data_IF_811888098713
#
_entry.id   IF_811888098713
#
_cell.length_a   1.000
_cell.length_b   1.000
_cell.length_c   1.000
_cell.angle_alpha   90.00
_cell.angle_beta   90.00
_cell.angle_gamma   90.00
#
_symmetry.space_group_name_H-M   'P 1'
#
loop_
_entity.id
_entity.type
_entity.pdbx_description
1 polymer ?
#
# COMPACT_ATOMS: atom_id res chain seq x y z
N UNK A 1 -3.59 -2.10 -14.79
CA UNK A 1 -3.90 -3.27 -13.29
C UNK A 1 -3.26 -1.76 -12.02
N UNK A 2 -4.35 -1.34 -11.30
CA UNK A 2 -4.34 -0.49 -10.11
C UNK A 2 -3.96 -0.94 -8.89
N UNK A 3 -2.94 -0.69 -8.25
CA UNK A 3 -2.29 -0.38 -6.86
C UNK A 3 -2.16 0.68 -6.11
N UNK A 4 -2.68 0.61 -5.12
CA UNK A 4 -2.42 1.75 -4.25
C UNK A 4 -2.43 1.28 -2.75
N UNK A 5 -2.35 2.21 -2.00
CA UNK A 5 -2.61 2.60 -0.39
C UNK A 5 -3.16 3.15 0.22
N UNK A 6 -3.87 3.57 1.16
CA UNK A 6 -4.52 4.50 1.94
C UNK A 6 -4.19 4.19 3.22
N UNK A 7 -3.70 4.98 3.81
CA UNK A 7 -4.32 5.72 5.33
C UNK A 7 -4.94 6.20 5.64
N UNK A 8 -6.75 5.18 6.26
CA UNK A 8 -7.79 5.72 6.68
C UNK A 8 -7.58 5.64 8.29
N UNK A 9 -7.07 6.96 8.62
CA UNK A 9 -7.09 7.40 9.95
C UNK A 9 -8.03 6.48 10.57
N UNK A 10 -7.63 5.72 11.41
CA UNK A 10 -8.74 5.18 12.42
C UNK A 10 -9.52 4.09 11.75
N UNK A 11 -9.21 3.38 11.27
CA UNK A 11 -10.48 2.39 10.14
C UNK A 11 -11.09 1.59 11.34
N UNK A 12 -12.03 1.79 11.91
CA UNK A 12 -12.81 0.85 12.52
C UNK A 12 -14.08 0.91 12.96
N UNK A 13 -14.86 0.67 13.68
CA UNK A 13 -16.46 0.74 14.21
C UNK A 13 -16.94 1.92 14.43
N UNK A 14 -15.90 2.84 15.18
CA UNK A 14 -16.66 4.39 14.91
C UNK A 14 -16.73 4.85 13.66
N UNK A 15 -15.76 4.67 13.04
CA UNK A 15 -15.84 5.44 11.45
C UNK A 15 -17.04 4.47 9.99
N UNK A 16 -16.63 3.30 10.40
CA UNK A 16 -17.75 2.79 10.03
C UNK A 16 -19.28 2.51 9.97
N UNK A 17 -19.40 3.11 11.40
CA UNK A 17 -20.96 3.09 11.76
C UNK A 17 -21.38 4.29 11.13
N UNK A 18 -21.23 5.02 10.53
CA UNK A 18 -21.72 6.45 9.61
C UNK A 18 -22.09 5.90 8.29
N UNK A 19 -23.23 5.50 8.06
CA UNK A 19 -23.50 4.94 6.60
C UNK A 19 -22.49 6.01 5.20
N UNK A 20 -22.17 7.26 5.57
CA UNK A 20 -21.83 8.29 4.47
C UNK A 20 -20.57 8.00 4.25
N UNK A 21 -19.88 8.01 5.30
CA UNK A 21 -18.81 7.63 5.31
C UNK A 21 -18.17 5.78 4.95
N UNK A 22 -18.70 5.11 5.41
CA UNK A 22 -18.80 3.44 4.99
C UNK A 22 -19.41 3.44 3.21
N UNK A 23 -19.92 4.38 2.56
CA UNK A 23 -20.37 4.61 0.81
C UNK A 23 -18.94 5.16 0.36
N UNK A 24 -18.84 6.12 0.91
CA UNK A 24 -17.56 6.72 0.40
C UNK A 24 -16.54 5.94 0.61
N UNK A 25 -15.98 5.23 1.62
CA UNK A 25 -14.42 4.38 1.47
C UNK A 25 -15.10 3.46 0.81
N UNK A 26 -16.19 2.57 0.44
CA UNK A 26 -16.68 1.92 -0.19
C UNK A 26 -15.88 1.60 -2.35
N UNK A 27 -16.52 3.11 -2.12
CA UNK A 27 -16.78 3.59 -3.49
C UNK A 27 -15.18 4.16 -3.76
N UNK A 28 -14.08 4.62 -2.56
CA UNK A 28 -12.54 4.70 -2.85
C UNK A 28 -11.99 3.28 -3.56
N UNK A 29 -12.35 2.45 -2.71
CA UNK A 29 -11.68 0.80 -2.33
C UNK A 29 -12.08 0.13 -3.83
N UNK A 30 -12.83 0.72 -4.41
CA UNK A 30 -13.63 -0.28 -5.75
C UNK A 30 -13.18 0.66 -7.03
N UNK A 31 -12.47 1.44 -6.78
CA UNK A 31 -11.26 1.93 -7.73
C UNK A 31 -10.05 1.11 -7.64
N UNK A 32 -9.74 0.15 -7.38
CA UNK A 32 -8.30 -0.59 -7.27
C UNK A 32 -8.22 -1.65 -7.29
N UNK A 33 -7.42 -2.64 -7.67
CA UNK A 33 -7.38 -4.33 -7.86
C UNK A 33 -6.98 -4.39 -6.40
N UNK A 34 -5.75 -3.77 -6.54
CA UNK A 34 -5.10 -4.12 -4.72
C UNK A 34 -4.52 -2.85 -4.40
N UNK A 35 -5.41 -3.11 -2.91
CA UNK A 35 -4.65 -1.91 -2.02
C UNK A 35 -4.69 -2.17 -0.43
N UNK A 36 -3.46 -1.69 0.02
CA UNK A 36 -3.32 -1.34 1.30
C UNK A 36 -4.21 -0.58 2.44
N UNK A 37 -4.75 -1.03 3.38
CA UNK A 37 -5.16 -0.21 4.19
C UNK A 37 -4.48 -0.05 5.25
N UNK A 38 -4.07 1.06 5.90
CA UNK A 38 -2.99 1.54 7.16
C UNK A 38 -4.23 2.15 7.92
N UNK A 39 -3.67 1.84 9.20
CA UNK A 39 -4.38 2.45 10.27
C UNK A 39 -5.89 1.47 10.94
N UNK A 40 -5.79 0.31 10.44
CA UNK A 40 -7.04 -0.86 11.43
C UNK A 40 -6.98 -0.65 12.47
N UNK A 41 -7.64 -0.52 13.12
CA UNK A 41 -8.01 -0.60 14.74
C UNK A 41 -9.29 -1.43 15.03
N UNK A 42 -9.51 -2.12 14.43
CA UNK A 42 -10.85 -2.72 14.43
C UNK A 42 -10.27 -4.33 15.45
N UNK A 43 -10.85 -4.11 16.73
CA UNK A 43 -10.21 -5.41 17.90
C UNK A 43 -10.64 -6.83 16.76
N UNK A 44 -12.21 -6.30 16.80
CA UNK A 44 -12.88 -8.25 16.78
C UNK A 44 -13.10 -8.15 15.46
N UNK A 45 -12.61 -7.91 14.24
CA UNK A 45 -12.69 -7.70 12.41
C UNK A 45 -14.19 -7.90 12.65
N UNK A 46 -14.81 -6.96 12.81
CA UNK A 46 -16.31 -7.11 12.58
C UNK A 46 -16.66 -5.97 12.05
N UNK A 47 -15.97 -4.78 11.47
CA UNK A 47 -16.01 -3.89 10.76
C UNK A 47 -15.33 -4.15 9.46
N UNK A 48 -14.24 -4.59 9.51
CA UNK A 48 -13.66 -5.33 8.90
C UNK A 48 -13.79 -5.93 7.61
N UNK A 49 -14.93 -7.43 8.49
CA UNK A 49 -15.72 -8.43 7.64
C UNK A 49 -17.09 -8.04 7.19
N UNK A 50 -17.71 -6.37 7.93
CA UNK A 50 -18.77 -5.48 7.32
C UNK A 50 -18.02 -4.81 6.18
N UNK A 51 -17.27 -4.47 5.74
CA UNK A 51 -16.80 -3.46 5.10
C UNK A 51 -16.84 -4.48 3.98
N UNK A 52 -15.78 -5.21 4.11
CA UNK A 52 -16.23 -6.60 3.21
C UNK A 52 -16.73 -6.83 1.86
N UNK A 53 -17.75 -7.15 2.98
CA UNK A 53 -19.32 -7.23 2.31
C UNK A 53 -20.12 -6.29 1.37
N UNK A 54 -19.70 -5.16 2.52
CA UNK A 54 -20.14 -4.04 1.60
C UNK A 54 -19.47 -3.81 0.14
N UNK A 55 -18.63 -3.63 0.23
CA UNK A 55 -17.32 -3.82 -1.04
C UNK A 55 -17.95 -4.61 -2.28
N UNK A 56 -17.87 -6.27 -1.61
CA UNK A 56 -18.67 -6.81 -2.48
C UNK A 56 -20.28 -6.78 -2.84
N UNK A 57 -21.13 -6.51 -2.19
CA UNK A 57 -22.65 -6.22 -2.98
C UNK A 57 -22.34 -5.26 -3.69
N UNK A 58 -21.60 -4.20 -3.67
CA UNK A 58 -21.39 -3.09 -4.80
C UNK A 58 -21.01 -3.51 -6.41
N UNK A 59 -20.36 -4.98 -6.56
CA UNK A 59 -19.38 -5.51 -7.36
C UNK A 59 -20.12 -6.29 -7.72
N UNK A 60 -21.33 -5.69 -9.06
CA UNK A 60 -22.35 -6.38 -9.99
C UNK A 60 -21.44 -7.22 -10.82
N UNK A 61 -20.24 -7.25 -10.71
CA UNK A 61 -19.44 -8.39 -11.79
C UNK A 61 -19.18 -9.35 -11.50
N UNK A 62 -19.56 -10.37 -10.68
CA UNK A 62 -18.43 -11.52 -10.00
C UNK A 62 -17.36 -11.24 -9.81
N UNK A 63 -16.76 -9.99 -9.13
CA UNK A 63 -15.29 -9.57 -9.51
C UNK A 63 -15.33 -9.43 -7.52
N UNK A 64 -15.43 -10.61 -6.80
CA UNK A 64 -15.18 -10.13 -5.22
C UNK A 64 -13.64 -10.08 -4.68
N UNK A 65 -13.50 -9.01 -4.00
CA UNK A 65 -12.23 -8.63 -3.33
C UNK A 65 -12.65 -9.96 -2.01
N UNK A 66 -10.84 -10.26 -1.89
CA UNK A 66 -10.57 -11.40 -1.29
C UNK A 66 -9.65 -9.94 -0.24
N UNK A 67 -9.63 -10.58 0.96
CA UNK A 67 -9.06 -10.03 2.41
C UNK A 67 -7.92 -10.68 2.93
N UNK A 68 -6.58 -9.95 3.12
CA UNK A 68 -5.49 -10.49 4.21
C UNK A 68 -5.27 -9.55 5.08
N UNK A 69 -5.08 -9.50 6.33
CA UNK A 69 -4.89 -8.69 7.60
C UNK A 69 -3.85 -9.43 8.33
N UNK A 70 -2.97 -8.43 8.89
CA UNK A 70 -1.91 -8.47 9.31
C UNK A 70 -2.46 -8.96 11.27
N UNK A 71 -1.07 -9.54 12.17
CA UNK A 71 -1.39 -9.21 13.45
C UNK A 71 -1.56 -7.80 13.89
N UNK A 72 -2.20 -8.01 15.11
CA UNK A 72 -1.85 -6.54 15.47
C UNK A 72 -0.50 -5.81 16.14
N UNK A 73 -0.28 -4.72 15.30
CA UNK A 73 1.07 -4.26 15.50
C UNK A 73 1.26 -3.16 15.90
N UNK A 74 2.32 -2.70 16.77
CA UNK A 74 2.76 -1.71 17.55
C UNK A 74 3.33 -2.00 19.17
N UNK A 75 3.78 -1.11 20.15
CA UNK A 75 4.59 -0.78 20.58
C UNK A 75 4.58 -0.96 21.91
N UNK A 76 3.12 -0.10 22.34
CA UNK A 76 1.91 -0.07 23.37
C UNK A 76 0.93 -0.82 23.40
N UNK A 77 -0.12 -0.06 24.18
CA UNK A 77 -1.40 -0.67 23.82
C UNK A 77 -2.44 -0.16 22.86
N UNK A 78 -1.41 1.47 22.32
CA UNK A 78 -2.15 1.61 20.61
C UNK A 78 -1.66 0.23 19.81
N UNK A 79 -2.36 -0.28 19.04
CA UNK A 79 -2.56 -1.12 17.96
C UNK A 79 -3.12 -0.79 16.90
N UNK A 80 -2.08 -1.31 15.57
CA UNK A 80 -3.06 -1.12 14.44
C UNK A 80 -2.65 -2.71 13.61
N UNK A 81 -3.45 -2.55 12.25
CA UNK A 81 -3.61 -4.08 11.24
C UNK A 81 -3.10 -3.16 10.33
N UNK A 82 -2.04 -4.22 8.92
CA UNK A 82 -2.33 -3.80 7.62
C UNK A 82 -3.03 -4.58 6.94
N UNK A 83 -4.41 -3.88 6.18
CA UNK A 83 -5.34 -4.86 5.73
C UNK A 83 -5.01 -4.56 3.82
N UNK A 84 -4.63 -5.81 3.36
CA UNK A 84 -4.87 -5.71 2.12
C UNK A 84 -6.12 -6.43 1.68
N UNK A 85 -7.20 -5.51 0.68
CA UNK A 85 -8.13 -5.64 -0.39
C UNK A 85 -7.48 -6.46 -2.06
N UNK A 86 -7.95 -7.41 -2.45
CA UNK A 86 -7.44 -7.32 -3.44
C UNK A 86 -8.36 -8.24 -4.18
N UNK A 87 -8.93 -8.41 -5.90
CA UNK A 87 -9.44 -8.79 -6.54
C UNK A 87 -8.81 -10.08 -7.25
N UNK A 88 -10.11 -11.47 -6.77
CA UNK A 88 -8.70 -12.46 -6.75
C UNK A 88 -9.33 -12.98 -8.21
N UNK A 89 -9.70 -12.17 -9.04
CA UNK A 89 -10.13 -12.95 -10.72
C UNK A 89 -8.66 -12.03 -11.38
N UNK A 90 -8.15 -11.11 -10.94
CA UNK A 90 -6.64 -10.74 -11.13
C UNK A 90 -5.26 -10.95 -11.09
N UNK A 91 -5.67 -10.83 -9.71
CA UNK A 91 -4.59 -11.53 -8.64
C UNK A 91 -4.37 -12.64 -8.05
N UNK A 92 -3.82 -13.56 -7.91
CA UNK A 92 -3.40 -14.71 -7.05
C UNK A 92 -2.65 -14.73 -5.80
N UNK A 93 -3.07 -14.72 -4.33
CA UNK A 93 -1.96 -14.62 -3.78
C UNK A 93 -1.30 -15.62 -3.55
N UNK A 94 0.27 -15.87 -3.46
CA UNK A 94 1.40 -16.89 -3.78
C UNK A 94 1.98 -17.39 -2.12
N UNK A 95 1.99 -15.94 -1.64
CA UNK A 95 3.08 -15.93 -0.51
C UNK A 95 2.71 -14.47 0.42
N UNK A 96 2.88 -14.63 1.84
CA UNK A 96 2.63 -13.88 2.72
C UNK A 96 3.81 -14.18 4.22
N UNK A 97 3.86 -12.99 4.82
CA UNK A 97 5.05 -13.12 5.43
C UNK A 97 5.14 -11.66 6.27
N UNK A 98 4.74 -12.12 7.86
CA UNK A 98 4.77 -11.11 8.81
C UNK A 98 6.61 -11.39 8.99
N UNK A 99 6.75 -10.05 8.42
CA UNK A 99 8.38 -9.62 8.99
C UNK A 99 8.56 -9.83 10.72
N UNK A 100 9.58 -10.21 10.88
CA UNK A 100 10.36 -9.87 12.43
C UNK A 100 11.72 -9.51 12.25
N UNK A 101 11.78 -8.25 13.16
CA UNK A 101 12.89 -8.00 13.81
C UNK A 101 13.48 -8.04 14.45
N UNK A 102 14.32 -9.52 14.99
CA UNK A 102 14.89 -10.18 15.54
C UNK A 102 16.73 -10.79 15.35
N UNK A 103 16.83 -9.55 14.80
CA UNK A 103 18.50 -9.73 14.76
C UNK A 103 19.19 -9.70 15.30
N UNK A 104 20.14 -10.42 15.93
CA UNK A 104 20.97 -10.57 17.03
C UNK A 104 22.19 -9.21 17.14
N UNK A 105 21.43 -7.94 17.51
CA UNK A 105 22.72 -6.82 18.25
C UNK A 105 21.76 -5.59 17.10
N UNK A 106 20.68 -6.20 16.76
CA UNK A 106 19.69 -5.09 16.06
C UNK A 106 18.45 -4.85 16.68
N UNK A 107 18.37 -3.16 17.43
CA UNK A 107 17.00 -2.70 18.37
C UNK A 107 16.06 -2.68 16.99
N UNK A 108 14.76 -3.28 17.46
CA UNK A 108 13.79 -2.96 16.95
C UNK A 108 13.16 -1.75 16.63
N UNK A 109 13.07 -1.93 14.97
CA UNK A 109 13.38 -0.71 14.11
C UNK A 109 12.12 -0.03 14.19
N UNK A 110 11.05 -1.49 13.27
CA UNK A 110 9.89 -1.08 13.38
C UNK A 110 9.10 -0.61 14.53
N UNK A 111 8.10 0.44 14.76
CA UNK A 111 6.94 0.49 15.08
C UNK A 111 6.06 -0.25 14.86
N UNK A 112 5.89 -1.15 13.47
CA UNK A 112 4.90 -1.64 13.18
C UNK A 112 5.71 -2.56 11.91
N UNK A 113 5.87 -3.98 12.29
CA UNK A 113 6.62 -4.65 11.18
C UNK A 113 5.80 -4.91 10.01
N UNK A 114 6.43 -5.29 9.10
CA UNK A 114 5.77 -4.97 7.61
C UNK A 114 5.37 -6.18 7.64
N UNK A 115 3.79 -6.20 7.34
CA UNK A 115 3.16 -7.50 6.88
C UNK A 115 3.08 -7.57 5.28
N UNK A 116 4.30 -8.30 4.51
CA UNK A 116 4.60 -8.54 3.60
C UNK A 116 3.69 -9.70 2.65
N UNK A 117 2.85 -9.61 1.36
CA UNK A 117 2.55 -10.29 0.46
C UNK A 117 2.84 -10.32 -1.24
N UNK A 118 3.21 -11.27 -1.20
CA UNK A 118 3.42 -12.06 -2.82
C UNK A 118 2.55 -12.33 -3.18
N UNK A 119 2.20 -11.88 -4.80
CA UNK A 119 0.69 -11.70 -5.86
C UNK A 119 1.48 -12.11 -7.20
N UNK A 120 0.72 -13.39 -7.67
CA UNK A 120 0.93 -13.91 -9.17
C UNK A 120 -0.20 -12.90 -9.84
N UNK A 121 0.39 -12.39 -10.75
CA UNK A 121 -0.30 -10.97 -11.90
C UNK A 121 -1.22 -11.83 -13.21
N UNK A 122 -2.46 -11.82 -13.07
CA UNK A 122 -2.73 -12.69 -14.43
C UNK A 122 -2.98 -11.83 -15.41
N UNK A 123 -3.27 -10.58 -15.56
CA UNK A 123 -3.45 -10.05 -16.67
C UNK A 123 -2.46 -8.76 -16.94
N UNK A 124 -1.03 -9.00 -16.50
CA UNK A 124 -0.51 -7.35 -16.56
C UNK A 124 0.90 -8.10 -16.94
N UNK A 125 1.77 -7.28 -17.72
CA UNK A 125 3.23 -7.66 -18.58
C UNK A 125 3.91 -8.07 -17.34
N UNK A 126 3.78 -7.70 -16.21
CA UNK A 126 4.68 -8.21 -14.42
C UNK A 126 3.62 -9.36 -13.87
N UNK A 127 4.52 -10.78 -14.19
CA UNK A 127 3.85 -11.57 -13.83
C UNK A 127 3.86 -11.90 -11.75
N UNK A 128 4.61 -11.20 -11.18
CA UNK A 128 5.11 -11.33 -10.12
C UNK A 128 5.47 -9.97 -9.51
N UNK A 129 4.76 -9.65 -8.22
CA UNK A 129 4.32 -8.63 -7.52
C UNK A 129 4.59 -8.67 -6.08
N UNK A 130 5.53 -8.22 -5.42
CA UNK A 130 5.89 -8.39 -3.93
C UNK A 130 5.48 -6.97 -3.35
N UNK A 131 4.62 -6.93 -2.47
CA UNK A 131 4.06 -5.30 -2.05
C UNK A 131 4.97 -5.48 0.02
N UNK A 132 5.57 -4.65 0.28
CA UNK A 132 5.68 -4.12 1.46
C UNK A 132 5.16 -3.25 2.11
N UNK A 133 3.78 -3.40 2.67
CA UNK A 133 3.68 -1.74 3.51
C UNK A 133 4.02 -1.26 4.30
N UNK A 134 4.02 0.02 4.41
CA UNK A 134 4.90 1.21 5.38
C UNK A 134 3.96 1.75 6.52
N UNK A 135 3.76 1.73 7.16
CA UNK A 135 3.31 2.99 8.00
C UNK A 135 4.29 3.13 9.55
N UNK A 136 5.10 4.33 8.90
CA UNK A 136 6.51 4.20 9.89
C UNK A 136 5.63 5.54 11.20
N UNK A 137 6.54 5.21 12.17
CA UNK A 137 6.10 6.38 13.57
C UNK A 137 7.09 7.47 13.19
N UNK A 138 6.10 8.78 13.16
CA UNK A 138 6.90 9.96 12.69
C UNK A 138 8.51 10.41 13.13
N UNK A 139 7.99 10.14 14.62
CA UNK A 139 9.83 10.33 15.37
C UNK A 139 11.02 9.41 14.65
N UNK A 140 10.27 8.53 14.21
CA UNK A 140 11.46 6.92 14.05
C UNK A 140 11.76 6.86 12.52
N UNK A 141 10.80 7.75 12.02
CA UNK A 141 10.50 7.36 10.42
C UNK A 141 11.44 7.82 9.31
N UNK A 142 12.96 8.21 9.59
CA UNK A 142 14.35 8.12 8.97
C UNK A 142 15.15 6.54 8.94
N UNK A 143 14.83 6.11 10.50
CA UNK A 143 15.60 4.84 11.15
C UNK A 143 14.55 3.33 9.88
N UNK A 144 13.25 4.16 10.51
CA UNK A 144 12.41 2.69 9.83
C UNK A 144 12.43 2.70 8.59
N UNK A 145 12.54 3.93 7.61
CA UNK A 145 12.64 3.81 6.44
C UNK A 145 13.83 3.19 5.77
N UNK A 146 15.08 3.62 6.66
CA UNK A 146 16.33 3.18 6.18
C UNK A 146 16.21 0.97 6.55
N UNK A 147 15.62 0.92 7.62
CA UNK A 147 15.67 -0.27 8.01
C UNK A 147 15.00 -1.43 6.71
N UNK A 148 13.70 -0.89 5.72
CA UNK A 148 13.65 -1.34 4.84
C UNK A 148 14.15 -1.82 3.47
N UNK A 149 15.50 -1.48 3.79
CA UNK A 149 16.03 -1.77 3.10
C UNK A 149 16.72 -3.46 3.26
N UNK A 150 16.75 -3.61 4.23
CA UNK A 150 17.48 -4.75 5.22
C UNK A 150 16.12 -5.97 4.66
N UNK A 151 14.79 -5.34 4.87
CA UNK A 151 13.50 -5.70 4.51
C UNK A 151 13.66 -6.38 3.03
N UNK A 152 14.04 -5.84 1.88
CA UNK A 152 13.83 -5.58 1.13
C UNK A 152 14.91 -6.85 0.62
N UNK A 153 16.40 -6.64 1.18
CA UNK A 153 17.23 -7.73 0.82
C UNK A 153 16.63 -9.21 1.38
N UNK A 154 16.00 -9.31 2.79
CA UNK A 154 15.53 -10.85 3.12
C UNK A 154 14.13 -11.19 2.22
N UNK A 155 13.22 -10.40 1.68
CA UNK A 155 12.39 -10.45 0.70
C UNK A 155 12.84 -11.06 -0.35
N UNK A 156 14.04 -10.34 -1.23
CA UNK A 156 15.14 -11.18 -2.62
C UNK A 156 15.64 -12.68 -2.07
N UNK A 157 16.35 -12.44 -1.27
CA UNK A 157 16.68 -14.22 -0.38
C UNK A 157 16.13 -15.16 -0.71
N UNK A 158 14.43 -14.67 0.04
CA UNK A 158 13.11 -15.26 0.59
C UNK A 158 12.34 -16.06 -0.36
N UNK A 159 12.38 -15.08 -1.87
CA UNK A 159 11.44 -15.37 -2.55
C UNK A 159 11.96 -15.42 -4.37
N UNK A 160 13.41 -15.08 -3.98
CA UNK A 160 14.19 -14.91 -5.29
C UNK A 160 13.60 -13.92 -6.20
N UNK A 161 12.59 -12.82 -6.18
CA UNK A 161 12.45 -11.89 -7.06
C UNK A 161 12.86 -10.54 -6.68
N UNK A 162 13.28 -9.71 -7.56
CA UNK A 162 13.43 -8.21 -7.85
C UNK A 162 12.00 -7.52 -7.82
N UNK A 163 11.14 -7.88 -8.13
CA UNK A 163 9.78 -7.48 -8.13
C UNK A 163 9.43 -6.62 -6.88
N UNK A 164 9.55 -6.24 -6.50
CA UNK A 164 9.24 -5.08 -5.29
C UNK A 164 9.35 -4.08 -5.15
N UNK A 165 7.90 -3.36 -4.73
CA UNK A 165 7.10 -2.19 -4.75
C UNK A 165 6.86 -1.95 -2.58
N UNK A 166 7.42 -0.80 -2.43
CA UNK A 166 7.03 -0.55 -0.60
C UNK A 166 6.30 0.55 -0.98
N UNK A 167 5.48 0.33 -0.36
CA UNK A 167 3.64 1.48 -0.49
C UNK A 167 3.46 2.10 1.21
N UNK A 168 3.02 3.07 1.39
CA UNK A 168 2.31 3.46 2.98
C UNK A 168 2.67 4.71 3.05
N UNK A 169 2.56 4.85 4.46
CA UNK A 169 2.56 6.67 5.02
C UNK A 169 3.85 5.90 5.47
N UNK A 170 4.85 6.71 4.74
CA UNK A 170 6.67 6.78 4.96
C UNK A 170 6.40 8.18 6.27
N UNK A 171 6.15 9.18 6.40
CA UNK A 171 5.72 10.31 7.15
C UNK A 171 6.95 11.00 6.83
N UNK A 172 7.45 11.11 5.02
CA UNK A 172 8.64 10.84 4.86
C UNK A 172 8.27 12.51 4.15
N UNK A 173 8.28 13.39 4.95
CA UNK A 173 8.31 14.86 4.80
C UNK A 173 8.22 16.07 5.92
N UNK A 174 7.69 17.26 6.01
CA UNK A 174 7.91 18.25 6.88
C UNK A 174 9.01 18.08 8.20
N UNK A 175 8.60 18.08 9.08
CA UNK A 175 9.16 18.01 10.54
C UNK A 175 9.72 16.57 10.76
N UNK A 176 9.04 15.59 10.17
CA UNK A 176 9.32 14.05 10.50
C UNK A 176 10.90 14.07 9.68
N UNK A 177 11.09 13.95 8.48
CA UNK A 177 12.06 13.81 7.52
C UNK A 177 12.52 15.47 6.94
N UNK A 178 13.90 15.51 7.22
CA UNK A 178 14.77 16.38 6.29
C UNK A 178 15.00 16.20 5.40
N UNK A 179 15.45 16.90 4.71
CA UNK A 179 16.17 16.84 3.28
C UNK A 179 17.86 15.93 4.12
N UNK A 180 18.28 16.58 4.73
CA UNK A 180 19.33 15.64 5.62
C UNK A 180 19.27 13.87 5.31
N UNK A 181 18.15 14.07 6.40
CA UNK A 181 17.52 12.59 6.77
C UNK A 181 17.07 11.91 5.70
N UNK A 182 16.31 12.45 4.50
CA UNK A 182 15.97 12.11 3.11
C UNK A 182 17.39 11.24 2.53
N UNK A 183 18.58 12.28 2.68
CA UNK A 183 19.97 11.88 1.64
C UNK A 183 20.29 10.19 2.34
N UNK A 184 20.31 9.88 4.07
CA UNK A 184 20.51 8.97 4.84
C UNK A 184 19.87 7.53 4.10
N UNK A 185 18.78 7.52 4.09
CA UNK A 185 17.84 6.45 4.03
C UNK A 185 18.10 5.73 2.16
N UNK A 186 18.54 4.41 2.65
CA UNK A 186 19.29 3.90 1.66
C UNK A 186 18.39 3.11 0.56
N UNK A 187 17.11 3.07 0.53
CA UNK A 187 16.13 3.22 -0.38
C UNK A 187 15.80 4.22 -1.08
N UNK A 188 16.16 5.69 -0.66
CA UNK A 188 16.53 6.95 -1.40
C UNK A 188 17.49 7.19 -1.87
N UNK A 189 18.86 6.66 -1.55
CA UNK A 189 20.50 6.81 -1.73
C UNK A 189 20.67 5.93 -3.04
N UNK A 190 19.92 4.61 -2.88
CA UNK A 190 20.40 3.43 -3.95
C UNK A 190 19.34 3.70 -5.22
N UNK A 191 19.80 3.41 -6.54
CA UNK A 191 19.56 4.57 -7.73
C UNK A 191 18.79 3.17 -8.12
N UNK A 192 18.72 2.34 -8.21
CA UNK A 192 17.84 1.60 -8.37
C UNK A 192 16.75 1.34 -7.89
N UNK A 193 16.10 2.09 -6.76
CA UNK A 193 15.13 2.23 -6.30
C UNK A 193 13.94 3.82 -6.66
N UNK A 194 12.81 3.18 -7.02
CA UNK A 194 12.72 4.46 -8.13
C UNK A 194 11.60 4.95 -7.67
N UNK A 195 11.10 6.45 -6.45
CA UNK A 195 10.04 7.02 -5.71
C UNK A 195 9.23 7.77 -6.73
N UNK A 196 8.02 7.04 -6.65
CA UNK A 196 7.08 7.49 -8.21
C UNK A 196 6.00 8.42 -7.36
N UNK A 197 6.04 8.80 -6.14
CA UNK A 197 5.16 10.26 -5.93
C UNK A 197 6.67 11.28 -5.44
N UNK A 198 6.56 12.29 -6.03
CA UNK A 198 7.90 13.23 -5.95
C UNK A 198 7.22 14.07 -4.82
N UNK A 199 8.69 14.40 -4.27
CA UNK A 199 8.48 15.43 -3.15
C UNK A 199 7.98 16.51 -3.06
N UNK A 200 7.12 17.46 -3.83
CA UNK A 200 6.04 18.35 -3.76
C UNK A 200 5.00 18.08 -4.10
N UNK A 201 4.61 16.67 -3.88
CA UNK A 201 3.18 16.61 -4.14
C UNK A 201 2.52 16.23 -3.04
N UNK A 202 1.15 16.82 -2.50
CA UNK A 202 0.17 16.90 -1.39
C UNK A 202 -0.44 15.30 -1.60
N UNK A 203 -0.11 15.24 -0.34
CA UNK A 203 -0.56 13.57 -0.24
C UNK A 203 -1.68 13.58 0.85
N UNK A 204 -1.90 14.91 1.65
CA UNK A 204 -3.16 15.20 2.73
C UNK A 204 -4.05 15.54 2.35
N UNK A 205 -5.31 16.10 3.10
CA UNK A 205 -6.75 16.17 2.90
C UNK A 205 -6.87 17.10 3.71
N UNK A 206 -5.72 17.50 4.66
CA UNK A 206 -5.77 18.71 5.08
C UNK A 206 -4.93 20.39 4.83
N UNK A 207 -6.44 21.03 4.06
CA UNK A 207 -6.16 22.05 3.55
C UNK A 207 -4.96 23.49 4.08
N UNK A 208 -4.45 23.24 5.32
CA UNK A 208 -3.76 23.65 6.28
C UNK A 208 -2.02 23.21 6.28
N UNK A 209 -2.00 21.78 5.58
CA UNK A 209 -0.75 21.01 5.34
C UNK A 209 -0.39 20.72 4.07
N UNK A 210 0.50 21.19 3.52
CA UNK A 210 1.26 20.26 1.94
C UNK A 210 2.07 19.32 2.13
N UNK A 211 1.98 18.12 2.24
CA UNK A 211 3.26 17.29 2.92
C UNK A 211 2.88 16.12 1.86
N UNK A 212 4.03 15.72 1.48
CA UNK A 212 4.44 14.11 0.58
C UNK A 212 4.53 12.94 1.84
N UNK A 213 3.62 12.71 2.83
CA UNK A 213 3.98 11.90 3.87
C UNK A 213 3.55 10.52 2.86
N UNK A 214 2.74 10.11 2.13
CA UNK A 214 2.26 8.88 1.42
C UNK A 214 3.07 8.27 -0.18
N UNK A 215 3.58 7.55 -0.17
CA UNK A 215 4.49 6.68 -1.17
C UNK A 215 4.58 5.81 -1.70
N UNK A 216 4.94 5.61 -2.94
CA UNK A 216 5.30 4.50 -3.72
C UNK A 216 7.18 4.40 -4.24
N UNK A 217 7.51 3.43 -3.61
CA UNK A 217 8.98 2.83 -4.52
C UNK A 217 8.45 1.42 -4.77
N UNK A 218 9.63 1.50 -6.14
CA UNK A 218 10.03 0.22 -6.85
C UNK A 218 11.06 -0.01 -7.16
N UNK A 219 11.49 -1.09 -7.33
CA UNK A 219 12.66 -1.59 -7.48
C UNK A 219 13.39 -1.76 -8.73
N UNK A 220 14.11 -1.30 -9.38
CA UNK A 220 14.58 -2.06 -10.72
C UNK A 220 13.81 -1.49 -11.89
N UNK A 221 14.84 -1.41 -12.83
CA UNK A 221 14.02 -0.92 -14.05
C UNK A 221 13.26 -1.52 -14.86
N UNK A 222 13.12 -2.91 -14.45
CA UNK A 222 11.81 -3.97 -15.05
C UNK A 222 10.63 -3.26 -14.60
N UNK A 223 10.52 -3.14 -13.05
CA UNK A 223 9.22 -2.97 -12.27
C UNK A 223 8.87 -1.21 -12.88
N UNK A 224 10.09 -0.43 -13.22
CA UNK A 224 9.70 0.70 -13.84
C UNK A 224 8.73 1.02 -15.18
N UNK A 225 9.40 0.04 -16.45
CA UNK A 225 8.98 -0.26 -17.46
C UNK A 225 7.53 -1.13 -17.60
N UNK A 226 7.47 -1.61 -16.10
CA UNK A 226 6.20 -2.26 -16.12
C UNK A 226 5.18 -1.28 -15.85
N UNK A 227 5.21 0.07 -15.03
CA UNK A 227 4.40 1.01 -14.56
C UNK A 227 4.06 1.56 -15.84
N UNK A 228 2.41 2.14 -16.06
CA UNK A 228 2.18 3.43 -16.69
C UNK A 228 2.43 4.64 -16.56
N UNK A 229 3.16 5.23 -17.95
CA UNK A 229 3.89 6.67 -17.03
C UNK A 229 2.87 7.42 -16.27
N UNK A 230 3.26 8.27 -15.81
CA UNK A 230 2.89 9.30 -15.08
C UNK A 230 1.60 8.55 -14.27
N UNK A 231 0.87 7.42 -13.99
CA UNK A 231 0.30 6.80 -13.22
C UNK A 231 0.04 7.03 -11.79
N UNK A 232 1.24 6.83 -11.41
CA UNK A 232 1.45 7.16 -10.23
C UNK A 232 1.15 8.51 -9.28
N UNK A 233 0.38 8.75 -8.62
CA UNK A 233 -0.04 9.92 -8.01
C UNK A 233 -1.39 9.62 -6.92
N UNK A 234 -1.67 10.40 -6.13
CA UNK A 234 -2.54 10.80 -4.90
C UNK A 234 -3.92 10.79 -5.82
N UNK A 235 -5.03 10.39 -4.87
CA UNK A 235 -6.66 10.60 -5.23
C UNK A 235 -7.30 11.39 -4.41
N UNK A 236 -7.37 12.57 -4.98
CA UNK A 236 -8.31 13.53 -4.38
C UNK A 236 -9.40 12.99 -4.14
N UNK A 237 -10.18 12.66 -3.50
CA UNK A 237 -11.59 12.03 -3.52
C UNK A 237 -12.24 13.36 -3.10
N UNK A 238 -11.46 14.25 -2.09
CA UNK A 238 -12.72 15.50 -1.72
C UNK A 238 -12.78 16.03 -3.38
N UNK A 239 -12.12 16.72 -4.05
CA UNK A 239 -12.59 17.02 -5.41
C UNK A 239 -13.14 15.69 -5.92
N UNK A 240 -12.96 14.52 -6.29
CA UNK A 240 -13.50 14.05 -7.19
C UNK A 240 -15.06 13.62 -6.72
N UNK A 241 -15.32 13.78 -5.04
CA UNK A 241 -16.60 13.37 -5.01
C UNK A 241 -17.28 14.61 -4.17
N UNK A 242 -16.63 15.78 -4.59
CA UNK A 242 -17.34 17.21 -4.13
C UNK A 242 -17.77 17.44 -3.31
N UNK A 243 -16.77 16.69 -2.24
CA UNK A 243 -16.94 17.11 -0.47
C UNK A 243 -16.36 18.13 -0.21
N UNK A 244 -17.22 18.83 1.13
CA UNK A 244 -16.39 19.77 1.96
C UNK A 244 -14.93 19.33 2.68
N UNK A 245 -14.38 19.92 3.12
CA UNK A 245 -13.03 19.63 3.70
C UNK A 245 -13.37 18.70 4.81
N UNK A 246 -14.26 19.23 5.83
CA UNK A 246 -14.58 18.60 7.11
C UNK A 246 -15.51 17.07 6.68
N UNK A 247 -16.23 17.23 5.76
CA UNK A 247 -16.89 15.58 5.07
C UNK A 247 -15.40 15.05 4.27
N UNK A 248 -14.51 14.92 3.84
CA UNK A 248 -13.34 14.99 3.63
C UNK A 248 -12.28 14.49 4.43
N UNK A 249 -12.08 15.25 5.90
CA UNK A 249 -11.54 15.00 7.01
C UNK A 249 -12.27 13.71 7.70
N UNK A 250 -13.35 13.66 8.00
CA UNK A 250 -14.14 12.34 8.25
C UNK A 250 -13.59 11.29 7.83
N UNK A 251 -13.15 11.02 6.49
CA UNK A 251 -12.84 10.03 5.67
C UNK A 251 -11.56 9.52 5.82
N UNK A 252 -10.09 10.45 6.01
CA UNK A 252 -9.28 10.32 6.14
C UNK A 252 -8.43 12.08 6.31
N UNK A 253 -7.41 11.86 6.95
CA UNK A 253 -6.40 13.23 6.59
C UNK A 253 -5.62 12.63 5.84
N UNK A 254 -5.65 11.50 5.19
CA UNK A 254 -4.71 11.36 4.20
C UNK A 254 -5.55 11.04 2.48
N UNK A 255 -5.18 11.60 1.33
CA UNK A 255 -5.41 10.77 0.14
C UNK A 255 -4.61 9.36 -0.13
N UNK A 256 -5.54 8.63 -0.66
CA UNK A 256 -4.69 7.41 -1.14
C UNK A 256 -3.94 7.43 -2.08
N UNK A 257 -2.30 6.60 -2.07
CA UNK A 257 -1.63 7.02 -3.70
C UNK A 257 -1.57 5.92 -4.07
N UNK A 258 -1.79 5.76 -5.35
CA UNK A 258 -2.19 4.61 -6.56
C UNK A 258 -1.21 4.68 -8.17
N UNK A 259 -0.82 3.67 -8.26
CA UNK A 259 -0.64 3.77 -9.52
C UNK A 259 -1.08 2.26 -10.16
N UNK A 260 -1.03 2.06 -11.59
CA UNK A 260 -0.91 1.49 -12.57
C UNK A 260 0.45 0.51 -13.51
N UNK A 261 -0.56 -0.74 -13.04
CA UNK A 261 0.56 -1.39 -13.88
C UNK A 261 0.00 -1.78 -15.81
N UNK A 262 1.20 -1.71 -16.32
CA UNK A 262 0.28 -2.08 -17.95
C UNK A 262 -0.30 -3.54 -18.10
N UNK A 263 -1.06 -3.80 -18.61
CA UNK A 263 -2.05 -4.90 -18.83
C UNK A 263 -0.78 -5.16 -20.03
N UNK A 264 -1.13 -7.01 -20.11
CA UNK A 264 -0.59 -7.44 -20.79
C UNK A 264 -1.01 -7.68 -22.18
N UNK A 265 -0.50 -7.92 -23.15
CA UNK A 265 -1.04 -8.09 -24.82
C UNK A 265 -1.86 -9.19 -25.03
N UNK A 266 -2.73 -9.46 -25.62
CA UNK A 266 -3.50 -10.81 -26.13
C UNK A 266 -2.23 -11.80 -26.75
N UNK A 267 -1.24 -11.16 -27.16
CA UNK A 267 -0.12 -11.98 -27.65
C UNK A 267 0.33 -12.58 -26.97
N UNK A 268 1.03 -11.95 -25.80
CA UNK A 268 1.44 -12.21 -24.87
C UNK A 268 1.38 -13.43 -23.86
N UNK A 269 -0.11 -13.54 -23.77
CA UNK A 269 -1.11 -14.61 -23.18
C UNK A 269 -1.49 -15.62 -24.13
N UNK A 270 -0.83 -16.11 -25.19
CA UNK A 270 -0.95 -17.17 -26.25
C UNK A 270 0.10 -18.00 -26.17
N UNK A 271 1.60 -17.27 -25.79
CA UNK A 271 2.82 -18.03 -26.00
C UNK A 271 3.36 -18.52 -24.82
N UNK A 272 2.49 -18.24 -23.26
CA UNK A 272 2.74 -18.75 -21.74
C UNK A 272 1.79 -20.27 -22.01
N UNK A 273 0.94 -20.33 -22.71
CA UNK A 273 0.20 -21.26 -22.61
C UNK A 273 0.88 -22.54 -23.05
N UNK A 274 1.77 -22.15 -24.18
CA UNK A 274 2.27 -23.39 -25.35
C UNK A 274 3.65 -23.85 -24.57
N UNK A 275 3.94 -22.94 -23.09
CA UNK A 275 5.16 -23.31 -22.29
C UNK A 275 5.33 -24.04 -21.33
N UNK A 276 4.00 -24.08 -20.87
CA UNK A 276 3.68 -25.11 -19.89
C UNK A 276 2.99 -26.65 -19.86
N UNK A 277 3.45 -27.12 -21.68
CA UNK A 277 2.90 -28.08 -22.18
C UNK A 277 4.08 -29.18 -22.44
N UNK A 278 5.17 -28.50 -21.76
CA UNK A 278 6.23 -29.60 -22.09
C UNK A 278 7.63 -29.83 -20.65
#
# INVERSE_FOLDING_TARGET
>A
MKVASFNIQKFGKRKLSDPKILAILVKIVSRYDIIVILEVVDEKTTSVNKFLEELNKTNKKKQCYTLQISTRLGRGKYKEQFMFLYRDDLVRLVGSWQYEDNQAGDVDAFAREPYILRFECLNTVLKDLVLIPVHTKPDDSVKELDELYDVFLEVKKKWKTDNVMILGDFNADGSYVSKKGMKAIRIRSDKNFHWLINDDVDTTANTGNENTYDRIVIYGDDMLDAMVPNSAKPFNFQIAYGLSEEDALKVSDHYPVEVELKRSTPTEQSKQHHCSLF
#
